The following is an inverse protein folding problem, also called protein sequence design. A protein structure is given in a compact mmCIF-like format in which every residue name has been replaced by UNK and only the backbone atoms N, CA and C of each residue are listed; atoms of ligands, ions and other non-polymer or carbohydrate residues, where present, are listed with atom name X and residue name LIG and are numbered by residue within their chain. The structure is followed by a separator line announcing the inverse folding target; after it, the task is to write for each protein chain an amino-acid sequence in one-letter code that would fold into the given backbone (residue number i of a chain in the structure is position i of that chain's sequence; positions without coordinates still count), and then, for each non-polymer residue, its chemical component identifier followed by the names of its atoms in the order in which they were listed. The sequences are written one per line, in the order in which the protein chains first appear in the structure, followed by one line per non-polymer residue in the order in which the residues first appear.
data_IF_812791130992
#
_entry.id   IF_812791130992
#
_cell.length_a   1.000
_cell.length_b   1.000
_cell.length_c   1.000
_cell.angle_alpha   90.00
_cell.angle_beta   90.00
_cell.angle_gamma   90.00
#
_symmetry.space_group_name_H-M   'P 1'
#
loop_
_entity.id
_entity.type
_entity.pdbx_description
1 polymer ?
#
# COMPACT_ATOMS: atom_id res chain seq x y z
N UNK A 1 4.14 -33.78 12.91
CA UNK A 1 4.87 -32.94 12.00
C UNK A 1 3.35 -32.23 11.19
N UNK A 2 3.28 -30.96 12.11
CA UNK A 2 2.44 -30.30 11.04
C UNK A 2 3.06 -29.80 9.70
N UNK A 3 2.17 -30.56 8.60
CA UNK A 3 2.06 -30.28 7.41
C UNK A 3 1.81 -28.77 6.92
N UNK A 4 2.91 -27.91 6.13
CA UNK A 4 1.84 -26.58 5.80
C UNK A 4 1.78 -26.70 4.45
N UNK A 5 0.59 -27.21 3.72
CA UNK A 5 -0.49 -27.01 3.05
C UNK A 5 -0.62 -25.57 3.14
N UNK A 6 -0.30 -24.84 1.90
CA UNK A 6 -1.23 -23.92 1.14
C UNK A 6 -0.26 -23.15 0.24
N UNK A 7 0.12 -24.06 -0.80
CA UNK A 7 0.52 -23.34 -2.29
C UNK A 7 -0.92 -22.53 -2.23
N UNK A 8 -0.87 -20.75 -1.67
CA UNK A 8 -1.82 -20.03 -2.12
C UNK A 8 -1.51 -19.53 -3.94
N UNK A 9 -1.80 -19.80 -4.66
CA UNK A 9 -1.29 -19.57 -5.91
C UNK A 9 -2.33 -18.39 -7.04
N UNK A 10 -1.36 -17.64 -7.03
CA UNK A 10 -1.94 -16.25 -7.76
C UNK A 10 -3.39 -15.34 -6.89
N UNK A 11 -2.60 -14.51 -5.89
CA UNK A 11 -3.31 -13.37 -5.69
C UNK A 11 -2.68 -12.54 -7.13
N UNK A 12 -3.86 -12.15 -8.20
CA UNK A 12 -3.62 -10.92 -8.80
C UNK A 12 -2.60 -10.04 -8.57
N UNK A 13 -1.61 -9.22 -9.00
CA UNK A 13 -0.96 -8.45 -8.30
C UNK A 13 -1.69 -6.97 -8.72
N UNK A 14 -2.01 -6.71 -7.51
CA UNK A 14 -2.56 -5.20 -7.38
C UNK A 14 -2.01 -4.09 -7.82
N UNK A 15 -2.89 -4.30 -9.53
CA UNK A 15 -1.91 -3.50 -10.63
C UNK A 15 -2.27 -1.53 -10.83
N UNK A 16 -2.27 -1.32 -9.09
CA UNK A 16 -2.67 0.26 -9.15
C UNK A 16 -1.31 0.99 -9.68
N UNK A 17 -1.74 1.39 -10.93
CA UNK A 17 -1.62 2.81 -11.39
C UNK A 17 -1.36 4.43 -10.59
N UNK A 18 0.05 4.94 -11.10
CA UNK A 18 -0.44 6.57 -10.68
C UNK A 18 -1.17 7.19 -10.91
N UNK A 19 -1.80 7.80 -10.40
CA UNK A 19 -1.68 8.25 -8.89
C UNK A 19 -2.31 7.30 -8.15
N UNK A 20 -2.86 6.52 -8.28
CA UNK A 20 -3.75 5.61 -7.51
C UNK A 20 -2.85 5.08 -6.27
N UNK A 21 -1.52 4.55 -6.59
CA UNK A 21 -0.56 3.73 -6.17
C UNK A 21 0.02 4.98 -4.92
N UNK A 22 0.41 5.98 -4.91
CA UNK A 22 0.69 7.31 -4.16
C UNK A 22 -0.28 7.50 -3.19
N UNK A 23 -1.64 7.22 -3.38
CA UNK A 23 -2.51 7.52 -2.58
C UNK A 23 -2.85 6.29 -1.41
N UNK A 24 -2.48 5.08 -2.03
CA UNK A 24 -2.73 4.08 -1.33
C UNK A 24 -1.84 4.26 -0.33
N UNK A 25 -0.37 3.78 -0.91
CA UNK A 25 1.12 4.20 -0.01
C UNK A 25 0.66 5.06 1.38
N UNK A 26 0.37 6.60 0.81
CA UNK A 26 -0.22 7.08 1.49
C UNK A 26 -0.88 7.15 3.01
N UNK A 27 -2.33 6.44 2.60
CA UNK A 27 -3.24 6.20 3.17
C UNK A 27 -2.65 4.84 4.16
N UNK A 28 -2.01 3.62 3.72
CA UNK A 28 -1.18 2.79 4.05
C UNK A 28 -0.30 3.34 5.37
N UNK A 29 0.58 4.24 5.17
CA UNK A 29 1.58 5.14 5.95
C UNK A 29 1.16 5.59 6.90
N UNK A 30 -0.30 6.53 7.28
CA UNK A 30 -0.72 7.05 7.60
C UNK A 30 -1.52 6.47 8.63
N UNK A 31 -2.48 4.93 8.28
CA UNK A 31 -2.65 4.12 8.68
C UNK A 31 -1.23 3.61 10.06
N UNK A 32 -0.33 2.93 9.46
CA UNK A 32 1.44 2.85 10.70
C UNK A 32 1.10 4.33 11.36
N UNK A 33 0.72 4.97 11.22
CA UNK A 33 1.37 6.40 12.10
C UNK A 33 3.11 6.37 11.58
N UNK A 34 3.76 5.92 10.67
CA UNK A 34 5.35 5.79 10.32
C UNK A 34 5.15 7.18 9.83
N UNK A 35 6.91 7.52 9.62
CA UNK A 35 7.23 8.61 8.92
C UNK A 35 7.48 8.09 7.61
N UNK A 36 7.97 9.08 6.76
CA UNK A 36 8.61 8.03 4.98
C UNK A 36 9.48 7.70 5.17
N UNK A 37 10.39 7.97 6.06
CA UNK A 37 11.83 7.43 6.60
C UNK A 37 11.26 5.66 6.76
N UNK A 38 10.61 6.09 8.25
CA UNK A 38 10.53 4.69 9.15
C UNK A 38 9.46 3.24 8.04
N UNK A 39 8.84 4.13 7.08
CA UNK A 39 8.13 3.33 6.97
C UNK A 39 8.71 2.75 5.60
N UNK A 40 9.63 3.47 4.83
CA UNK A 40 10.64 3.30 3.64
C UNK A 40 11.80 1.61 4.38
N UNK A 41 11.89 2.19 5.54
CA UNK A 41 12.77 1.30 6.22
C UNK A 41 11.93 -0.06 6.44
N UNK A 42 10.99 -0.03 6.80
CA UNK A 42 9.54 -1.21 7.30
C UNK A 42 9.37 -1.52 5.71
N UNK A 43 9.20 -1.54 4.69
CA UNK A 43 9.25 -1.65 3.31
C UNK A 43 10.47 -2.07 2.78
N UNK A 44 11.15 -1.92 3.01
CA UNK A 44 12.51 -1.50 2.64
C UNK A 44 13.22 -1.76 1.48
N UNK A 45 12.66 -0.16 1.21
CA UNK A 45 12.86 0.63 0.33
C UNK A 45 13.70 2.29 1.07
N UNK A 46 14.29 2.52 0.20
CA UNK A 46 14.86 4.67 0.61
C UNK A 46 13.31 5.57 0.99
N UNK A 47 14.00 6.42 1.59
CA UNK A 47 12.74 7.14 1.70
C UNK A 47 12.55 8.47 0.59
N UNK A 48 13.27 8.38 -0.33
CA UNK A 48 13.34 9.23 -1.46
C UNK A 48 12.42 8.32 -2.50
N UNK A 49 12.20 7.02 -2.26
CA UNK A 49 11.56 6.17 -3.25
C UNK A 49 10.23 6.44 -2.75
N UNK A 50 9.79 6.30 -1.33
CA UNK A 50 8.53 6.48 -0.89
C UNK A 50 7.93 7.98 -1.25
N UNK A 51 8.94 8.96 -1.30
CA UNK A 51 8.52 9.82 -1.38
C UNK A 51 7.98 10.17 -3.17
N UNK A 52 8.79 9.66 -4.01
CA UNK A 52 8.40 9.52 -5.66
C UNK A 52 7.23 8.69 -5.70
N UNK A 53 7.24 7.82 -5.03
CA UNK A 53 5.67 7.05 -5.09
C UNK A 53 4.59 7.72 -4.33
N UNK A 54 4.70 8.54 -3.27
CA UNK A 54 3.56 9.03 -2.68
C UNK A 54 3.44 10.80 -3.86
N UNK A 55 4.46 11.39 -4.63
CA UNK A 55 4.09 12.34 -5.21
C UNK A 55 3.81 12.21 -6.81
N UNK A 56 3.70 10.64 -6.99
CA UNK A 56 2.70 10.31 -8.39
C UNK A 56 3.99 10.21 -9.50
N UNK A 57 5.37 10.44 -9.12
CA UNK A 57 6.58 10.58 -9.66
C UNK A 57 6.91 9.42 -10.12
N UNK A 58 7.04 8.34 -9.86
CA UNK A 58 7.17 6.93 -10.17
C UNK A 58 6.17 5.41 -9.81
N UNK A 59 6.47 4.52 -10.35
CA UNK A 59 5.60 3.64 -9.98
C UNK A 59 6.13 2.38 -9.18
N UNK A 60 5.37 2.31 -8.41
CA UNK A 60 6.43 0.78 -7.28
C UNK A 60 5.98 -0.38 -7.73
N UNK A 61 7.46 -1.22 -7.72
CA UNK A 61 7.29 -2.52 -8.38
C UNK A 61 6.72 -3.31 -7.98
N UNK A 62 6.02 -4.47 -9.03
CA UNK A 62 5.44 -5.74 -8.67
C UNK A 62 5.81 -6.12 -7.00
N UNK A 63 7.24 -6.29 -6.96
CA UNK A 63 7.91 -6.52 -5.66
C UNK A 63 7.05 -5.93 -4.25
N UNK A 64 7.31 -4.31 -4.84
CA UNK A 64 7.10 -3.81 -3.60
C UNK A 64 5.36 -3.10 -3.47
N UNK A 65 4.95 -3.50 -4.07
CA UNK A 65 3.78 -3.86 -4.07
C UNK A 65 2.76 -4.93 -2.60
N UNK A 66 4.18 -6.64 -3.61
CA UNK A 66 3.61 -7.31 -2.47
C UNK A 66 3.88 -7.09 -0.96
N UNK A 67 5.11 -6.16 -0.75
CA UNK A 67 5.14 -5.57 0.84
C UNK A 67 4.31 -4.79 1.04
N UNK A 68 3.75 -4.12 0.26
CA UNK A 68 3.02 -3.24 0.79
C UNK A 68 1.21 -3.86 1.20
N UNK A 69 1.12 -4.76 0.53
CA UNK A 69 0.21 -5.71 0.62
C UNK A 69 0.17 -7.08 2.41
N UNK A 70 1.36 -7.08 2.28
CA UNK A 70 1.54 -7.81 3.56
C UNK A 70 1.62 -6.86 4.51
N UNK A 71 2.13 -5.61 4.51
CA UNK A 71 2.28 -4.61 5.55
C UNK A 71 0.43 -4.65 5.64
N UNK A 72 -0.23 -4.21 5.09
CA UNK A 72 -1.73 -3.92 4.86
C UNK A 72 -2.25 -4.85 5.81
N UNK A 73 -2.25 -5.98 5.65
CA UNK A 73 -2.42 -7.51 6.23
C UNK A 73 -1.91 -7.45 7.65
N UNK A 74 -1.09 -7.27 7.89
CA UNK A 74 -1.01 -7.00 9.49
C UNK A 74 -1.75 -6.05 10.88
N UNK A 75 -2.45 -4.84 9.88
CA UNK A 75 -3.35 -4.21 10.84
C UNK A 75 -4.70 -4.51 10.71
N UNK A 76 -4.46 -5.94 10.39
CA UNK A 76 -6.00 -6.73 10.57
C UNK A 76 -7.28 -6.32 8.96
N UNK A 77 -8.29 -6.00 9.96
CA UNK A 77 -9.68 -5.66 9.53
C UNK A 77 -9.48 -3.94 8.85
N UNK A 78 -8.84 -3.61 9.20
CA UNK A 78 -8.62 -2.10 8.81
C UNK A 78 -7.38 -2.35 7.83
N UNK A 79 -6.46 -2.48 7.45
CA UNK A 79 -5.63 -2.46 6.65
C UNK A 79 -6.80 -3.53 5.08
N UNK A 80 -7.37 -4.56 5.51
CA UNK A 80 -8.08 -5.15 4.91
C UNK A 80 -9.03 -4.04 3.96
N UNK A 81 -9.41 -3.38 4.89
CA UNK A 81 -10.96 -2.30 4.41
C UNK A 81 -9.70 -1.41 3.56
N UNK A 82 -8.67 -1.08 3.63
CA UNK A 82 -7.24 -0.38 2.85
C UNK A 82 -7.27 -1.22 1.58
N UNK A 83 -7.26 -1.78 1.66
CA UNK A 83 -6.80 -2.80 0.36
C UNK A 83 -8.29 -3.42 -0.57
N UNK A 84 -9.23 -3.23 0.02
CA UNK A 84 -10.60 -3.50 -0.43
C UNK A 84 -11.41 -2.57 -1.53
N UNK A 85 -10.81 -0.87 -0.90
CA UNK A 85 -10.97 0.61 -1.19
C UNK A 85 -10.78 0.50 -2.56
N UNK A 86 -9.40 0.66 -2.49
CA UNK A 86 -8.54 0.36 -3.95
C UNK A 86 -8.27 -0.84 -4.97
N UNK A 87 -9.15 -1.90 -5.01
CA UNK A 87 -9.73 -3.07 -5.37
C UNK A 87 -10.65 -2.86 -6.08
N UNK A 88 -11.41 -2.31 -6.02
CA UNK A 88 -12.94 -1.80 -6.50
C UNK A 88 -13.26 -0.69 -6.90
N UNK A 89 -12.30 -0.96 -8.48
CA UNK A 89 -12.39 0.74 -8.92
C UNK A 89 -13.83 0.72 -10.59
N UNK A 90 -14.21 1.64 -10.20
CA UNK A 90 -14.12 2.14 -11.61
C UNK A 90 -14.31 4.27 -10.80
N UNK A 91 -13.18 4.80 -10.54
CA UNK A 91 -13.38 6.11 -10.47
C UNK A 91 -14.13 7.00 -9.00
N UNK A 92 -13.08 6.96 -8.15
CA UNK A 92 -12.91 7.38 -6.80
C UNK A 92 -14.14 8.64 -6.65
N UNK A 93 -15.14 8.21 -6.02
CA UNK A 93 -15.51 9.31 -5.37
C UNK A 93 -15.37 9.41 -3.37
N UNK A 94 -14.69 10.45 -3.17
CA UNK A 94 -14.15 10.74 -1.98
C UNK A 94 -13.69 9.80 -0.76
N UNK A 95 -12.59 10.36 -0.06
CA UNK A 95 -12.18 10.53 1.05
C UNK A 95 -11.97 11.95 1.29
N UNK A 96 -12.22 12.20 2.36
CA UNK A 96 -11.50 14.14 2.91
C UNK A 96 -9.94 13.80 2.81
N UNK A 97 -9.97 15.44 1.67
CA UNK A 97 -9.18 16.42 2.05
C UNK A 97 -8.79 16.97 3.44
N UNK A 98 -8.74 16.01 3.93
CA UNK A 98 -7.67 16.32 5.32
C UNK A 98 -6.25 17.78 4.67
N UNK A 99 -7.27 18.71 4.47
CA UNK A 99 -6.55 20.11 4.56
C UNK A 99 -6.25 20.19 5.60
N UNK A 100 -4.23 20.63 5.79
CA UNK A 100 -3.57 21.39 6.89
C UNK A 100 -3.18 22.29 5.99
N UNK A 101 -3.52 23.58 7.24
CA UNK A 101 -2.79 24.55 7.50
C UNK A 101 -1.55 24.70 6.85
#
# INVERSE_FOLDING_TARGET
MYVISCSNPLQKPYSLKQPEAGRFIRDLRQLTGLTQEQFGLRVGVSYETVSRWENGRMQPSSLAFRQLQQLAQEFGDTGKALLERYRSDPLSPGAPSYGST
#
